data_IF_482187403148
#
_entry.id   IF_482187403148
#
_cell.length_a   1.000
_cell.length_b   1.000
_cell.length_c   1.000
_cell.angle_alpha   90.00
_cell.angle_beta   90.00
_cell.angle_gamma   90.00
#
_symmetry.space_group_name_H-M   'P 1'
#
loop_
_entity.id
_entity.type
_entity.pdbx_description
1 polymer ?
#
# COMPACT_ATOMS: atom_id res chain seq x y z
N UNK A 1 -19.57 -6.51 31.65
CA UNK A 1 -18.31 -5.86 31.50
C UNK A 1 -17.49 -7.41 31.13
N UNK A 2 -17.66 -7.90 29.90
CA UNK A 2 -17.24 -8.66 29.11
C UNK A 2 -15.97 -9.14 28.93
N UNK A 3 -14.96 -9.51 29.77
CA UNK A 3 -13.56 -9.47 29.60
C UNK A 3 -13.05 -9.86 28.41
N UNK A 4 -12.37 -8.84 27.26
CA UNK A 4 -12.28 -9.54 25.91
C UNK A 4 -10.81 -10.37 26.32
N UNK A 5 -10.77 -11.58 26.56
CA UNK A 5 -9.94 -12.57 26.54
C UNK A 5 -8.79 -12.79 24.72
N UNK A 6 -8.09 -11.52 24.65
CA UNK A 6 -7.24 -12.19 23.52
C UNK A 6 -6.27 -13.58 24.35
N UNK A 7 -6.53 -14.28 23.69
CA UNK A 7 -5.79 -15.49 24.01
C UNK A 7 -4.44 -15.31 22.90
N UNK A 8 -3.64 -14.88 23.19
CA UNK A 8 -2.31 -14.63 22.56
C UNK A 8 -1.21 -16.01 22.81
N UNK A 9 -1.35 -17.07 22.26
CA UNK A 9 0.12 -18.49 22.83
C UNK A 9 1.12 -17.41 21.61
N UNK A 10 2.15 -17.18 22.90
CA UNK A 10 3.46 -16.40 22.03
C UNK A 10 4.58 -17.32 21.65
N UNK A 11 4.89 -17.76 20.54
CA UNK A 11 5.67 -18.99 20.16
C UNK A 11 6.17 -17.88 18.93
N UNK A 12 6.19 -16.87 18.37
CA UNK A 12 6.67 -15.72 17.85
C UNK A 12 7.26 -14.15 18.44
N UNK A 13 8.56 -14.33 17.79
CA UNK A 13 9.12 -12.94 18.16
C UNK A 13 8.49 -11.68 18.30
N UNK A 14 7.41 -11.56 19.36
CA UNK A 14 7.20 -9.75 19.46
C UNK A 14 8.03 -9.25 19.78
N UNK A 15 8.72 -8.07 19.16
CA UNK A 15 9.28 -6.83 19.56
C UNK A 15 8.71 -6.32 20.31
N UNK A 16 9.06 -5.93 21.56
CA UNK A 16 8.20 -5.34 22.57
C UNK A 16 9.09 -3.97 22.64
N UNK A 17 8.10 -2.82 22.31
CA UNK A 17 8.48 -1.93 22.39
C UNK A 17 8.98 -1.26 23.91
N UNK A 18 9.60 -0.35 24.28
CA UNK A 18 10.74 0.25 25.15
C UNK A 18 9.64 1.39 26.56
N UNK A 19 8.08 1.02 26.01
CA UNK A 19 7.55 1.74 27.06
C UNK A 19 6.75 1.00 28.05
N UNK A 20 6.94 0.02 28.20
CA UNK A 20 6.47 -1.10 29.15
C UNK A 20 6.92 -1.14 30.20
N UNK A 21 6.09 -1.09 31.12
CA UNK A 21 6.75 -1.68 32.36
C UNK A 21 6.50 -2.83 32.86
N UNK A 22 7.75 -3.82 32.97
CA UNK A 22 7.59 -5.00 33.47
C UNK A 22 8.15 -4.99 35.01
N UNK A 23 6.78 -5.50 36.08
CA UNK A 23 6.88 -5.58 37.22
C UNK A 23 6.17 -7.25 37.77
N UNK A 24 7.07 -7.99 38.32
CA UNK A 24 6.96 -9.01 39.12
C UNK A 24 6.24 -9.92 38.76
N UNK A 25 6.17 -10.56 36.98
CA UNK A 25 5.61 -11.21 36.24
C UNK A 25 4.54 -10.65 35.60
N UNK A 26 4.20 -9.43 35.32
CA UNK A 26 3.22 -8.60 34.36
C UNK A 26 3.79 -7.77 33.89
N UNK A 27 3.71 -7.93 32.47
CA UNK A 27 3.68 -7.09 31.31
C UNK A 27 2.82 -6.18 31.15
N UNK A 28 2.92 -4.94 31.34
CA UNK A 28 2.10 -3.87 30.60
C UNK A 28 2.63 -3.55 29.58
N UNK A 29 1.70 -3.65 28.39
CA UNK A 29 1.28 -3.35 27.24
C UNK A 29 0.92 -1.95 26.96
N UNK A 30 1.22 -0.83 26.78
CA UNK A 30 0.98 0.48 27.03
C UNK A 30 -0.11 0.76 25.29
N UNK A 31 0.58 -0.31 24.44
CA UNK A 31 -0.07 0.03 23.15
C UNK A 31 -0.23 -1.55 22.30
N UNK A 32 -1.51 -1.52 22.19
CA UNK A 32 -1.53 -3.57 21.56
C UNK A 32 -0.94 -3.54 20.11
N UNK A 33 -0.02 -4.58 19.93
CA UNK A 33 0.66 -4.42 18.66
C UNK A 33 -0.69 -4.90 17.55
N UNK A 34 -0.56 -4.07 16.40
CA UNK A 34 -1.12 -5.00 15.83
C UNK A 34 -2.03 -5.75 15.52
N UNK A 35 -3.56 -5.75 13.95
CA UNK A 35 -3.92 -6.45 13.77
C UNK A 35 -3.06 -7.71 13.84
N UNK A 36 -2.93 -8.64 14.85
CA UNK A 36 -2.27 -10.16 14.48
C UNK A 36 -3.07 -10.62 13.89
N UNK A 37 -2.59 -11.22 12.99
CA UNK A 37 -3.66 -11.94 11.61
C UNK A 37 -3.34 -13.51 11.30
N UNK A 38 -4.26 -14.11 12.10
CA UNK A 38 -4.16 -15.75 12.55
C UNK A 38 -3.01 -16.08 11.74
N UNK A 39 -2.32 -17.14 12.42
CA UNK A 39 -1.46 -18.26 11.68
C UNK A 39 -1.39 -19.29 10.86
N UNK A 40 -2.82 -19.70 10.52
CA UNK A 40 -3.41 -20.33 9.38
C UNK A 40 -3.19 -19.89 8.13
N UNK A 41 -2.76 -19.81 6.87
CA UNK A 41 -2.53 -19.65 5.80
C UNK A 41 -3.45 -20.88 4.79
N UNK A 42 -4.11 -20.22 4.16
CA UNK A 42 -5.13 -21.22 3.43
C UNK A 42 -5.77 -20.60 2.03
N UNK A 43 -5.09 -21.39 1.30
CA UNK A 43 -6.27 -21.63 -0.07
C UNK A 43 -7.62 -22.31 -0.26
N UNK A 44 -8.71 -21.80 -0.73
CA UNK A 44 -9.80 -22.46 -0.71
C UNK A 44 -11.02 -21.71 -1.75
N UNK A 45 -12.07 -22.47 -2.10
CA UNK A 45 -13.18 -21.90 -2.59
C UNK A 45 -14.23 -21.32 -1.32
N UNK A 46 -14.58 -20.41 -0.86
CA UNK A 46 -15.77 -19.31 -0.01
C UNK A 46 -16.71 -19.94 -0.73
N UNK A 47 -17.42 -20.99 0.23
CA UNK A 47 -19.12 -21.26 0.16
C UNK A 47 -20.06 -21.06 1.09
N UNK A 48 -21.32 -20.97 0.70
CA UNK A 48 -22.33 -20.82 1.87
C UNK A 48 -23.21 -22.07 1.60
N UNK A 49 -23.39 -22.73 2.72
CA UNK A 49 -24.52 -23.93 2.84
C UNK A 49 -25.48 -23.46 4.12
N UNK A 50 -26.34 -23.73 3.76
CA UNK A 50 -27.78 -23.52 4.62
C UNK A 50 -27.72 -22.29 5.76
N UNK A 51 -26.87 -21.43 5.40
CA UNK A 51 -26.81 -19.70 5.98
C UNK A 51 -25.41 -20.02 6.60
N UNK A 52 -24.56 -21.55 6.69
CA UNK A 52 -22.93 -21.13 7.26
C UNK A 52 -22.06 -21.21 6.07
N UNK A 53 -20.79 -20.60 6.58
CA UNK A 53 -19.99 -20.39 6.10
C UNK A 53 -18.42 -21.52 5.74
N UNK A 54 -18.32 -21.67 4.36
CA UNK A 54 -17.22 -22.74 4.81
C UNK A 54 -16.08 -22.23 3.72
N UNK A 55 -15.15 -22.92 3.97
CA UNK A 55 -13.93 -22.54 2.59
C UNK A 55 -13.59 -24.39 2.19
N UNK A 56 -13.88 -24.71 1.04
CA UNK A 56 -13.59 -25.96 0.38
C UNK A 56 -12.18 -26.12 0.01
N UNK A 57 -11.57 -27.19 0.82
CA UNK A 57 -10.03 -26.91 0.57
C UNK A 57 -9.60 -28.80 0.02
N UNK A 58 -10.00 -28.56 -1.67
CA UNK A 58 -9.61 -30.39 -1.89
C UNK A 58 -11.48 -30.88 -1.60
N UNK A 59 -11.33 -31.97 -0.93
CA UNK A 59 -12.35 -32.89 -0.89
C UNK A 59 -13.14 -32.38 0.78
N UNK A 60 -12.48 -31.44 1.27
CA UNK A 60 -12.89 -31.01 2.42
C UNK A 60 -13.21 -29.61 3.11
N UNK A 61 -14.72 -29.45 3.66
CA UNK A 61 -14.92 -28.48 3.90
C UNK A 61 -15.16 -27.90 5.33
N UNK A 62 -14.22 -27.11 5.51
CA UNK A 62 -14.06 -26.30 6.80
C UNK A 62 -15.16 -25.23 7.38
N UNK A 63 -14.98 -25.19 8.08
CA UNK A 63 -16.35 -24.17 8.71
C UNK A 63 -15.13 -23.10 9.04
N UNK A 64 -16.28 -21.67 8.59
CA UNK A 64 -15.30 -20.28 8.82
C UNK A 64 -16.45 -19.10 9.56
N UNK A 65 -15.67 -18.52 10.27
CA UNK A 65 -16.02 -17.26 10.78
C UNK A 65 -15.18 -15.70 10.07
N UNK A 66 -15.67 -14.53 10.01
CA UNK A 66 -14.71 -13.50 9.90
C UNK A 66 -14.87 -12.73 11.26
N UNK A 67 -13.51 -12.62 11.47
CA UNK A 67 -13.41 -12.02 12.67
C UNK A 67 -13.72 -10.55 12.53
N UNK A 68 -14.31 -10.00 14.04
CA UNK A 68 -14.86 -8.31 13.63
C UNK A 68 -14.07 -7.63 13.14
N UNK A 69 -14.02 -6.50 12.45
CA UNK A 69 -13.14 -5.70 11.79
C UNK A 69 -13.09 -4.50 12.71
N UNK A 70 -12.02 -3.73 12.48
CA UNK A 70 -12.38 -2.86 13.30
C UNK A 70 -12.89 -1.18 12.90
N UNK A 71 -13.77 -1.08 13.06
CA UNK A 71 -14.53 0.61 12.61
C UNK A 71 -13.83 1.57 12.48
N UNK A 72 -13.38 1.70 10.72
CA UNK A 72 -12.81 2.93 10.53
C UNK A 72 -13.49 4.19 9.97
N UNK A 73 -13.78 5.03 11.21
CA UNK A 73 -14.98 6.08 10.64
C UNK A 73 -15.97 5.20 10.23
N UNK A 74 -16.65 4.85 11.43
CA UNK A 74 -18.09 3.81 10.80
C UNK A 74 -18.44 2.95 10.02
N UNK A 75 -17.10 2.80 9.11
CA UNK A 75 -17.24 1.33 8.32
C UNK A 75 -16.49 0.20 8.55
N UNK A 76 -16.87 -0.69 7.99
CA UNK A 76 -16.12 -1.70 8.37
C UNK A 76 -16.29 -2.66 7.16
N UNK A 77 -15.91 -4.33 7.35
CA UNK A 77 -15.78 -5.36 6.42
C UNK A 77 -17.35 -5.93 6.53
N UNK A 78 -18.27 -5.99 5.83
CA UNK A 78 -19.80 -6.25 5.70
C UNK A 78 -20.21 -7.13 4.55
N UNK A 79 -21.66 -7.90 5.08
CA UNK A 79 -22.15 -8.94 4.32
C UNK A 79 -22.04 -8.54 2.93
N UNK A 80 -22.37 -7.62 1.95
CA UNK A 80 -21.70 -7.37 0.96
C UNK A 80 -20.39 -7.63 0.67
N UNK A 81 -19.49 -7.07 1.52
CA UNK A 81 -17.68 -7.68 1.26
C UNK A 81 -17.91 -9.47 1.14
N UNK A 82 -18.36 -9.69 2.30
CA UNK A 82 -18.25 -11.68 2.27
C UNK A 82 -18.81 -12.06 0.98
N UNK A 83 -20.13 -11.62 0.38
CA UNK A 83 -20.51 -12.12 -0.78
C UNK A 83 -19.95 -11.71 -2.47
N UNK A 84 -18.94 -10.81 -2.23
CA UNK A 84 -18.07 -10.76 -3.17
C UNK A 84 -16.91 -11.55 -3.66
N UNK A 85 -16.62 -12.64 -2.20
CA UNK A 85 -15.98 -13.31 -2.30
C UNK A 85 -16.67 -15.11 -2.23
N UNK A 86 -17.63 -15.30 -2.53
CA UNK A 86 -18.74 -16.84 -2.25
C UNK A 86 -18.69 -17.24 -4.12
N UNK A 87 -17.81 -18.06 -3.37
CA UNK A 87 -18.06 -19.44 -4.78
C UNK A 87 -16.81 -18.46 -6.03
N UNK A 88 -15.57 -17.70 -5.26
CA UNK A 88 -14.45 -17.89 -5.60
C UNK A 88 -13.14 -18.27 -4.97
N UNK A 89 -12.03 -18.91 -5.75
CA UNK A 89 -10.97 -19.29 -4.78
C UNK A 89 -10.33 -18.23 -4.61
N UNK A 90 -9.89 -18.15 -3.34
CA UNK A 90 -9.29 -17.11 -2.22
C UNK A 90 -8.04 -17.62 -1.55
N UNK A 91 -7.52 -17.29 -1.38
CA UNK A 91 -6.36 -17.09 -0.07
C UNK A 91 -6.82 -16.58 1.16
N UNK A 92 -6.74 -17.43 2.50
CA UNK A 92 -6.90 -16.53 3.58
C UNK A 92 -6.02 -16.80 4.90
N UNK A 93 -6.25 -15.53 5.53
CA UNK A 93 -5.07 -15.77 6.68
C UNK A 93 -6.22 -15.39 7.65
N UNK A 94 -5.97 -17.05 8.94
CA UNK A 94 -7.22 -17.46 9.86
C UNK A 94 -6.38 -17.61 11.02
N UNK A 95 -7.05 -17.36 12.22
CA UNK A 95 -6.86 -18.27 13.58
C UNK A 95 -7.86 -19.57 13.13
N UNK A 96 -7.15 -21.11 13.86
CA UNK A 96 -7.83 -21.96 14.04
C UNK A 96 -8.18 -21.97 15.15
N UNK A 97 -9.67 -22.00 15.95
CA UNK A 97 -10.07 -22.09 17.26
C UNK A 97 -11.27 -23.13 17.60
N UNK A 98 -11.27 -24.01 17.92
CA UNK A 98 -12.59 -25.21 18.02
C UNK A 98 -12.88 -25.76 16.97
N UNK A 99 -12.19 -26.44 16.02
CA UNK A 99 -12.71 -26.67 14.84
C UNK A 99 -13.22 -25.68 13.76
N UNK A 100 -13.33 -24.04 13.72
CA UNK A 100 -13.70 -23.30 12.93
C UNK A 100 -12.24 -22.28 12.67
N UNK A 101 -12.05 -21.73 11.56
CA UNK A 101 -11.12 -20.71 10.94
C UNK A 101 -11.83 -19.49 10.92
N UNK A 102 -11.10 -18.46 12.00
CA UNK A 102 -11.65 -17.30 11.80
C UNK A 102 -10.72 -16.27 11.02
N UNK A 103 -11.31 -16.28 9.62
CA UNK A 103 -10.58 -15.24 9.11
C UNK A 103 -10.33 -13.96 9.37
N UNK A 104 -8.67 -13.62 9.12
CA UNK A 104 -8.51 -11.93 9.73
C UNK A 104 -7.75 -11.20 8.22
N UNK A 105 -7.71 -12.13 7.08
CA UNK A 105 -7.69 -11.49 5.73
C UNK A 105 -8.02 -12.39 4.55
N UNK A 106 -8.60 -11.81 3.99
CA UNK A 106 -9.19 -12.54 2.33
C UNK A 106 -8.81 -11.33 1.21
N UNK A 107 -8.60 -12.26 -0.01
CA UNK A 107 -7.92 -11.92 -1.16
C UNK A 107 -8.19 -12.99 -2.20
N UNK A 108 -8.86 -12.79 -3.37
CA UNK A 108 -8.98 -13.45 -4.72
C UNK A 108 -7.82 -14.21 -5.26
N UNK A 109 -7.64 -15.60 -4.58
CA UNK A 109 -6.29 -16.43 -5.55
C UNK A 109 -6.16 -15.91 -6.87
N UNK A 110 -4.60 -15.91 -7.12
CA UNK A 110 -3.98 -15.93 -8.37
C UNK A 110 -4.01 -14.30 -9.46
N UNK A 111 -4.56 -13.58 -8.20
CA UNK A 111 -4.63 -12.24 -8.89
C UNK A 111 -3.31 -11.99 -9.39
N UNK A 112 -2.71 -11.67 -8.04
CA UNK A 112 -1.39 -11.30 -7.97
C UNK A 112 -0.68 -12.34 -8.23
N UNK A 113 -0.44 -13.93 -7.43
CA UNK A 113 0.68 -14.66 -7.10
C UNK A 113 0.92 -15.67 -8.22
N UNK A 114 0.02 -15.72 -9.50
CA UNK A 114 0.18 -16.40 -10.60
C UNK A 114 1.19 -15.88 -11.45
N UNK A 115 2.18 -16.30 -11.97
CA UNK A 115 2.86 -15.72 -13.09
C UNK A 115 1.98 -15.76 -14.17
N UNK A 116 1.28 -16.90 -14.51
CA UNK A 116 0.51 -16.75 -15.75
C UNK A 116 -1.17 -15.76 -15.37
N UNK A 117 -1.13 -15.22 -16.62
CA UNK A 117 -2.22 -14.17 -16.65
C UNK A 117 -3.12 -15.14 -16.43
N UNK A 118 -4.37 -15.22 -15.26
CA UNK A 118 -5.57 -15.72 -15.31
C UNK A 118 -6.65 -14.69 -15.11
N UNK A 119 -6.33 -13.27 -14.89
CA UNK A 119 -7.22 -12.91 -14.29
C UNK A 119 -6.98 -11.87 -16.33
N UNK A 120 -7.20 -11.98 -17.34
CA UNK A 120 -7.00 -10.91 -18.71
C UNK A 120 -7.74 -9.62 -18.91
N UNK A 121 -6.65 -8.76 -19.01
CA UNK A 121 -7.61 -7.64 -19.28
C UNK A 121 -8.67 -7.79 -19.98
N UNK A 122 -10.20 -7.03 -20.24
CA UNK A 122 -10.57 -7.04 -20.90
C UNK A 122 -10.35 -6.53 -22.37
N UNK A 123 -10.78 -7.41 -23.83
CA UNK A 123 -10.22 -7.44 -25.00
C UNK A 123 -11.05 -5.34 -25.45
N UNK A 124 -11.85 -5.00 -24.95
CA UNK A 124 -12.20 -3.35 -25.24
C UNK A 124 -10.75 -2.29 -24.49
N UNK A 125 -10.08 -2.57 -23.75
CA UNK A 125 -8.99 -2.59 -23.46
C UNK A 125 -7.55 -2.57 -23.57
N UNK A 126 -7.63 -4.07 -24.37
CA UNK A 126 -6.54 -4.58 -24.45
C UNK A 126 -5.33 -3.68 -25.55
N UNK A 127 -6.01 -2.96 -26.38
CA UNK A 127 -5.32 -2.06 -27.55
C UNK A 127 -4.87 -0.94 -26.63
N UNK A 128 -5.40 -0.16 -26.18
CA UNK A 128 -4.85 0.63 -25.39
C UNK A 128 -3.28 0.91 -24.48
N UNK A 129 -3.52 -0.85 -23.79
CA UNK A 129 -2.38 -0.61 -23.27
C UNK A 129 -1.02 -1.46 -23.97
N UNK A 130 -1.48 -2.38 -24.60
CA UNK A 130 -0.31 -2.00 -25.97
C UNK A 130 0.13 -1.19 -26.63
N UNK A 131 -0.56 -0.15 -26.88
CA UNK A 131 -0.19 1.26 -27.97
C UNK A 131 0.37 1.74 -26.73
N UNK A 132 0.07 2.00 -25.32
CA UNK A 132 1.01 2.88 -24.38
C UNK A 132 0.32 2.40 -23.05
N UNK A 133 1.51 1.67 -22.88
CA UNK A 133 0.72 1.14 -21.24
C UNK A 133 1.18 2.32 -20.48
N UNK A 134 1.85 3.20 -20.35
CA UNK A 134 2.19 4.11 -19.32
C UNK A 134 0.60 5.10 -19.68
N UNK A 135 0.72 5.69 -20.56
CA UNK A 135 -0.89 6.33 -20.75
C UNK A 135 -1.79 5.67 -20.25
N UNK A 136 -1.98 4.42 -20.68
CA UNK A 136 -2.83 3.74 -19.96
C UNK A 136 -3.04 3.26 -18.37
N UNK A 137 -1.90 3.35 -18.14
CA UNK A 137 -2.16 2.98 -16.88
C UNK A 137 -2.17 4.13 -16.06
N UNK A 138 -1.54 5.43 -16.06
CA UNK A 138 -1.56 7.20 -15.54
C UNK A 138 -2.59 7.73 -15.61
N UNK A 139 -3.52 7.78 -16.86
CA UNK A 139 -4.62 8.06 -17.19
C UNK A 139 -5.68 7.95 -17.51
N UNK A 140 -6.05 6.46 -18.69
CA UNK A 140 -6.63 6.07 -18.63
C UNK A 140 -7.60 5.31 -17.20
N UNK A 141 -6.94 4.51 -17.06
CA UNK A 141 -7.22 3.37 -15.87
C UNK A 141 -7.55 3.95 -14.26
N UNK A 142 -6.66 5.81 -14.18
CA UNK A 142 -6.80 6.61 -13.27
C UNK A 142 -8.07 7.27 -13.14
N UNK A 143 -9.00 6.86 -14.36
CA UNK A 143 -10.34 7.50 -14.43
C UNK A 143 -11.17 7.34 -13.25
N UNK A 144 -11.50 7.84 -12.58
CA UNK A 144 -12.44 7.53 -11.46
C UNK A 144 -14.15 6.47 -11.87
N UNK A 145 -14.15 6.86 -13.34
CA UNK A 145 -15.07 6.04 -14.34
C UNK A 145 -14.84 4.62 -14.00
N UNK A 146 -13.84 4.49 -14.26
CA UNK A 146 -12.94 2.71 -14.57
C UNK A 146 -12.83 2.16 -13.83
N UNK A 147 -11.83 3.27 -12.96
CA UNK A 147 -11.21 2.54 -11.90
C UNK A 147 -12.42 1.83 -10.61
N UNK A 148 -13.76 2.55 -11.01
CA UNK A 148 -14.42 2.13 -10.01
C UNK A 148 -14.95 0.87 -10.44
N UNK A 149 -14.98 0.70 -11.28
CA UNK A 149 -16.33 -0.54 -12.19
C UNK A 149 -15.25 -1.45 -13.03
N UNK A 150 -13.99 -1.83 -13.14
CA UNK A 150 -13.38 -2.87 -13.65
C UNK A 150 -13.28 -3.86 -12.50
N UNK A 151 -13.29 -4.96 -13.21
CA UNK A 151 -13.09 -6.30 -12.04
C UNK A 151 -11.49 -6.21 -12.00
N UNK A 152 -10.88 -7.40 -11.28
CA UNK A 152 -9.59 -7.19 -11.32
C UNK A 152 -8.52 -7.78 -12.76
N UNK A 153 -7.86 -7.20 -13.43
CA UNK A 153 -6.90 -7.81 -14.39
C UNK A 153 -5.67 -8.17 -13.80
N UNK A 154 -4.85 -8.81 -14.44
CA UNK A 154 -3.35 -8.93 -14.78
C UNK A 154 -3.03 -8.62 -16.02
N UNK A 155 -2.03 -7.49 -16.88
CA UNK A 155 -1.68 -7.32 -18.09
C UNK A 155 0.01 -7.50 -18.05
N UNK A 156 0.75 -7.92 -19.11
CA UNK A 156 1.99 -7.75 -19.20
C UNK A 156 2.24 -6.73 -19.76
N UNK A 157 2.51 -5.76 -19.38
CA UNK A 157 3.39 -4.32 -19.49
C UNK A 157 4.60 -4.89 -20.96
N UNK A 158 5.68 -5.92 -20.60
CA UNK A 158 6.73 -6.05 -21.02
C UNK A 158 7.30 -7.47 -20.65
N UNK A 159 7.88 -8.33 -21.74
CA UNK A 159 8.36 -9.45 -21.50
C UNK A 159 9.75 -10.12 -22.42
N UNK A 160 10.58 -9.64 -21.77
CA UNK A 160 11.79 -9.48 -22.49
C UNK A 160 13.04 -10.90 -22.14
N UNK A 161 12.37 -11.64 -21.43
CA UNK A 161 12.79 -13.18 -21.02
C UNK A 161 11.95 -14.10 -20.10
N UNK A 162 12.32 -14.85 -20.23
CA UNK A 162 12.03 -15.88 -19.88
C UNK A 162 11.95 -15.74 -18.31
N UNK A 163 11.33 -15.75 -17.11
CA UNK A 163 10.68 -15.78 -15.88
C UNK A 163 11.66 -17.16 -15.36
N UNK A 164 12.22 -17.47 -14.13
CA UNK A 164 12.62 -18.66 -13.74
C UNK A 164 12.61 -18.91 -12.20
N UNK A 165 12.37 -20.33 -11.68
CA UNK A 165 12.28 -20.04 -10.49
C UNK A 165 13.47 -19.68 -9.68
N UNK A 166 13.57 -18.92 -8.60
CA UNK A 166 13.92 -18.17 -7.73
C UNK A 166 14.68 -16.99 -8.36
N UNK A 167 14.08 -16.27 -9.55
CA UNK A 167 14.27 -15.36 -9.98
C UNK A 167 13.22 -13.75 -8.71
N UNK A 168 13.93 -13.24 -8.25
CA UNK A 168 13.63 -12.16 -7.23
C UNK A 168 12.30 -11.25 -7.92
N UNK A 169 11.66 -11.01 -7.12
CA UNK A 169 10.14 -10.11 -8.10
C UNK A 169 10.26 -8.52 -6.98
N UNK A 170 10.55 -7.19 -7.75
CA UNK A 170 10.42 -6.45 -7.05
C UNK A 170 8.71 -5.96 -7.04
N UNK A 171 8.08 -5.56 -6.35
CA UNK A 171 6.78 -5.16 -6.01
C UNK A 171 6.88 -3.76 -5.67
N UNK A 172 5.72 -3.01 -6.48
CA UNK A 172 5.09 -1.13 -6.21
C UNK A 172 4.17 -1.63 -6.55
N UNK A 173 3.53 -0.90 -5.64
CA UNK A 173 1.92 -0.69 -5.11
C UNK A 173 1.31 0.83 -5.19
N UNK A 174 0.20 1.46 -5.55
CA UNK A 174 -0.06 2.75 -5.72
C UNK A 174 -1.37 1.95 -5.28
N UNK A 175 -1.87 2.59 -3.59
CA UNK A 175 -3.58 2.65 -3.59
C UNK A 175 -3.55 3.66 -3.56
N UNK A 176 -5.17 3.61 -4.27
CA UNK A 176 -6.20 5.05 -4.41
C UNK A 176 -7.09 5.69 -3.65
N UNK A 177 -7.25 6.71 -3.07
CA UNK A 177 -7.98 7.30 -1.96
C UNK A 177 -9.29 6.62 -1.56
N UNK A 178 -9.21 6.91 0.07
CA UNK A 178 -10.63 6.04 -0.13
C UNK A 178 -12.01 6.94 0.19
N UNK A 179 -13.20 6.75 0.01
CA UNK A 179 -14.26 7.53 -0.65
C UNK A 179 -15.04 8.68 -0.16
N UNK A 180 -14.38 7.89 1.46
CA UNK A 180 -15.04 9.32 2.39
C UNK A 180 -13.92 10.24 3.53
N UNK A 181 -12.72 10.24 2.58
CA UNK A 181 -11.47 10.66 3.73
C UNK A 181 -10.69 11.45 3.04
N UNK A 182 -10.87 12.76 2.90
CA UNK A 182 -9.65 14.04 1.98
C UNK A 182 -8.81 13.54 2.91
N UNK A 183 -8.28 12.93 4.21
CA UNK A 183 -6.87 12.90 4.47
C UNK A 183 -6.41 12.02 3.80
N UNK A 184 -7.00 10.91 3.05
CA UNK A 184 -6.25 9.99 2.09
C UNK A 184 -6.34 10.03 0.61
N UNK A 185 -6.63 11.07 0.24
CA UNK A 185 -6.67 11.99 -1.27
C UNK A 185 -5.38 11.45 -1.83
N UNK A 186 -4.23 11.72 -0.98
CA UNK A 186 -2.83 11.38 -1.56
C UNK A 186 -3.01 9.82 -2.20
N UNK A 187 -3.65 8.69 -1.51
CA UNK A 187 -3.30 7.55 -1.69
C UNK A 187 -2.41 6.66 -1.06
N UNK A 188 -1.91 5.37 -1.01
CA UNK A 188 -0.79 4.94 -0.29
C UNK A 188 0.69 4.02 -1.14
N UNK A 189 1.82 4.61 -1.20
CA UNK A 189 2.79 4.02 -1.81
C UNK A 189 3.94 3.01 -0.96
N UNK A 190 3.92 1.94 -1.91
CA UNK A 190 4.32 1.01 -0.81
C UNK A 190 5.64 0.02 -1.89
N UNK A 191 6.58 -0.48 -1.45
CA UNK A 191 7.54 -1.48 -2.10
C UNK A 191 7.15 -2.79 -1.34
N UNK A 192 7.25 -3.59 -2.15
CA UNK A 192 7.51 -5.41 -1.63
C UNK A 192 8.10 -6.33 -2.32
N UNK A 193 8.60 -7.57 -2.01
CA UNK A 193 9.58 -8.53 -2.51
C UNK A 193 8.59 -10.08 -2.60
N UNK A 194 9.09 -10.83 -3.87
CA UNK A 194 8.66 -11.93 -4.20
C UNK A 194 9.71 -12.65 -4.33
N UNK A 195 9.83 -14.06 -4.76
CA UNK A 195 10.57 -15.10 -5.16
C UNK A 195 9.47 -15.72 -6.14
N UNK A 196 10.03 -16.13 -7.20
CA UNK A 196 9.64 -16.88 -8.08
C UNK A 196 9.14 -18.23 -7.98
N UNK A 197 8.40 -19.41 -7.75
CA UNK A 197 9.39 -20.90 -7.72
C UNK A 197 7.48 -21.21 -8.40
N UNK A 198 8.10 -22.42 -8.71
CA UNK A 198 6.83 -22.78 -9.57
C UNK A 198 5.48 -22.31 -10.36
N UNK A 199 5.89 -21.31 -11.28
CA UNK A 199 4.82 -20.31 -12.04
C UNK A 199 4.21 -19.83 -10.66
N UNK A 200 4.43 -19.51 -9.02
CA UNK A 200 3.86 -18.77 -8.16
C UNK A 200 4.87 -17.59 -7.63
N UNK A 201 4.21 -16.56 -6.99
CA UNK A 201 5.47 -15.88 -6.10
C UNK A 201 4.99 -16.36 -4.54
N UNK A 202 6.51 -16.70 -3.93
CA UNK A 202 6.56 -17.46 -2.67
C UNK A 202 7.15 -15.91 -1.62
N UNK A 203 7.42 -15.97 -0.64
CA UNK A 203 7.88 -14.72 0.34
C UNK A 203 7.28 -13.52 -0.05
N UNK A 204 6.00 -13.39 -0.51
CA UNK A 204 5.53 -12.11 -1.14
C UNK A 204 4.67 -11.38 -0.25
N UNK A 205 5.00 -9.86 0.32
CA UNK A 205 5.44 -9.53 1.26
C UNK A 205 5.81 -8.19 0.76
N UNK A 206 4.99 -6.98 1.78
CA UNK A 206 5.05 -5.69 1.46
C UNK A 206 5.70 -4.72 2.26
N UNK A 207 6.74 -3.57 2.55
CA UNK A 207 6.68 -2.85 3.70
C UNK A 207 6.00 -1.70 3.46
N UNK A 208 5.27 -2.30 4.38
CA UNK A 208 4.00 -1.22 5.01
C UNK A 208 4.41 -0.15 6.26
N UNK A 209 3.99 1.07 5.57
CA UNK A 209 4.51 2.33 6.03
C UNK A 209 3.40 2.59 6.97
N UNK A 210 3.24 3.05 7.81
CA UNK A 210 2.11 3.67 8.78
C UNK A 210 3.13 4.27 9.83
N UNK A 211 2.29 5.90 10.13
CA UNK A 211 3.15 6.74 11.15
C UNK A 211 2.75 6.79 12.41
N UNK A 212 3.27 6.37 13.62
CA UNK A 212 2.71 6.43 14.87
C UNK A 212 0.86 6.96 15.19
N UNK A 213 0.49 8.01 14.43
CA UNK A 213 -0.64 8.44 14.49
C UNK A 213 -1.64 7.85 13.87
N UNK A 214 -1.38 6.95 13.01
CA UNK A 214 -3.10 6.31 12.42
C UNK A 214 -3.42 5.73 12.65
N UNK A 215 -4.89 6.42 12.47
CA UNK A 215 -6.61 6.11 13.37
C UNK A 215 -6.66 4.21 13.12
N UNK A 216 -5.54 3.85 12.25
CA UNK A 216 -5.92 2.28 12.13
C UNK A 216 -5.15 1.21 13.07
N UNK A 217 -4.41 1.67 13.67
CA UNK A 217 -2.97 1.39 15.04
C UNK A 217 -1.86 0.15 13.99
N UNK A 218 -1.82 0.77 12.73
CA UNK A 218 -0.61 -0.07 12.04
C UNK A 218 0.26 0.50 12.58
N UNK A 219 1.20 -0.68 13.12
CA UNK A 219 2.40 -0.65 13.05
C UNK A 219 3.63 -0.56 11.24
N UNK A 220 4.25 0.18 11.22
CA UNK A 220 5.32 0.30 10.08
C UNK A 220 6.03 -1.12 9.99
N UNK A 221 5.53 -2.10 9.53
CA UNK A 221 6.40 -3.10 9.27
C UNK A 221 6.25 -4.06 7.71
N UNK A 222 7.21 -5.30 7.92
CA UNK A 222 6.91 -5.91 6.88
C UNK A 222 5.84 -6.87 7.19
N UNK A 223 4.41 -6.73 6.18
CA UNK A 223 3.74 -7.83 6.09
C UNK A 223 3.12 -8.64 4.78
N UNK A 224 2.47 -9.40 5.30
CA UNK A 224 2.27 -10.71 3.73
C UNK A 224 1.46 -9.66 2.67
N UNK A 225 1.38 -10.06 0.99
CA UNK A 225 0.60 -9.53 1.06
C UNK A 225 -1.12 -9.67 1.10
N UNK A 226 -1.11 -10.84 1.75
CA UNK A 226 -2.72 -11.20 2.13
C UNK A 226 -3.11 -10.16 3.27
N UNK A 227 -2.10 -9.54 3.86
CA UNK A 227 -2.77 -8.50 4.95
C UNK A 227 -2.68 -7.56 4.36
N UNK A 228 -1.34 -7.11 3.88
CA UNK A 228 -1.53 -5.56 2.79
C UNK A 228 -2.71 -5.58 2.11
N UNK A 229 -3.28 -6.65 1.36
CA UNK A 229 -4.60 -6.45 0.27
C UNK A 229 -6.10 -6.34 0.91
N UNK A 230 -5.72 -7.97 1.54
CA UNK A 230 -7.27 -8.06 2.38
C UNK A 230 -7.33 -8.25 3.97
N UNK A 231 -6.59 -7.72 4.61
CA UNK A 231 -7.12 -7.98 6.12
C UNK A 231 -8.12 -6.88 6.38
N UNK A 232 -9.05 -7.59 6.91
CA UNK A 232 -10.28 -7.29 7.31
C UNK A 232 -10.52 -6.06 7.83
N UNK A 233 -9.94 -5.57 8.67
CA UNK A 233 -9.66 -3.95 9.61
C UNK A 233 -8.53 -3.08 8.40
N UNK A 234 -8.03 -3.30 7.52
CA UNK A 234 -6.78 -2.27 7.14
C UNK A 234 -6.55 -2.41 5.89
N UNK A 235 -6.97 -3.54 5.23
CA UNK A 235 -6.50 -4.43 3.57
C UNK A 235 -7.06 -2.99 2.66
N UNK A 236 -6.32 -2.74 1.86
CA UNK A 236 -6.59 -1.50 0.84
C UNK A 236 -7.39 -1.66 0.17
N UNK A 237 -7.81 -3.40 -0.42
CA UNK A 237 -8.69 -3.41 -0.92
C UNK A 237 -10.28 -3.34 -0.56
N UNK A 238 -10.56 -3.48 0.76
CA UNK A 238 -11.74 -3.13 1.61
C UNK A 238 -12.25 -1.81 1.46
N UNK A 239 -11.10 -0.44 1.27
CA UNK A 239 -11.84 0.53 0.93
C UNK A 239 -10.80 1.55 -0.31
N UNK A 240 -10.49 0.47 -1.02
CA UNK A 240 -10.13 1.41 -2.37
C UNK A 240 -9.33 0.55 -3.53
N UNK A 241 -9.14 0.93 -4.61
CA UNK A 241 -8.44 0.05 -5.63
C UNK A 241 -6.82 0.05 -5.42
N UNK A 242 -5.99 -0.58 -6.31
CA UNK A 242 -4.80 -0.87 -6.00
C UNK A 242 -3.97 -0.35 -7.98
N UNK A 243 -3.06 -0.59 -7.87
CA UNK A 243 -2.51 -0.23 -9.05
C UNK A 243 -0.76 -0.86 -8.75
N UNK A 244 -0.54 -2.36 -8.83
CA UNK A 244 0.66 -2.66 -8.63
C UNK A 244 1.18 -3.30 -10.09
N UNK A 245 2.51 -3.06 -9.96
CA UNK A 245 3.94 -3.50 -10.42
C UNK A 245 4.24 -4.90 -10.36
N UNK A 246 4.50 -5.72 -10.77
CA UNK A 246 5.41 -7.01 -10.36
C UNK A 246 6.57 -6.98 -11.65
N UNK A 247 7.61 -6.37 -11.08
CA UNK A 247 9.21 -6.49 -11.77
C UNK A 247 9.74 -7.89 -11.06
N UNK A 248 10.01 -8.85 -12.30
CA UNK A 248 10.30 -9.50 -12.64
C UNK A 248 11.72 -9.70 -12.79
N UNK A 249 12.21 -10.63 -12.20
CA UNK A 249 14.08 -11.55 -12.52
C UNK A 249 15.16 -9.88 -12.45
N UNK A 250 14.72 -8.77 -11.91
CA UNK A 250 15.28 -7.72 -11.47
C UNK A 250 16.82 -8.35 -10.00
N UNK A 251 18.01 -7.80 -10.22
CA UNK A 251 19.13 -7.95 -9.72
C UNK A 251 18.49 -8.25 -8.22
N UNK A 252 19.20 -9.61 -7.63
CA UNK A 252 18.83 -9.58 -6.34
C UNK A 252 19.79 -9.06 -4.87
N UNK A 253 21.01 -8.84 -5.46
CA UNK A 253 21.78 -8.06 -4.40
C UNK A 253 21.14 -6.34 -4.19
N UNK A 254 20.87 -5.64 -5.05
CA UNK A 254 19.91 -4.57 -5.76
C UNK A 254 18.67 -4.95 -4.50
N UNK A 255 17.94 -5.90 -4.61
CA UNK A 255 16.25 -6.30 -3.83
C UNK A 255 16.89 -6.38 -2.55
N UNK A 256 17.77 -6.83 -2.11
CA UNK A 256 18.60 -6.99 -0.26
C UNK A 256 19.02 -5.77 -0.06
N UNK A 257 19.41 -5.14 -0.79
CA UNK A 257 20.09 -3.39 -0.07
C UNK A 257 18.68 -2.66 -0.19
N UNK A 258 17.74 -2.73 -0.98
CA UNK A 258 15.85 -2.02 -0.49
C UNK A 258 15.35 -2.60 0.11
N UNK A 259 15.62 -4.30 1.12
CA UNK A 259 14.74 -4.16 1.85
C UNK A 259 16.01 -3.82 3.27
N UNK A 260 16.96 -3.55 3.13
CA UNK A 260 17.59 -3.52 4.06
C UNK A 260 17.45 -1.97 4.39
N UNK A 261 17.39 -0.63 3.39
CA UNK A 261 17.07 0.45 4.11
C UNK A 261 15.99 0.70 4.18
N UNK A 262 14.54 -0.27 3.96
CA UNK A 262 13.61 0.32 4.20
C UNK A 262 13.08 -0.25 5.39
N UNK A 263 13.87 -1.59 6.03
CA UNK A 263 13.68 -1.94 7.08
C UNK A 263 13.94 -1.46 8.11
N UNK A 264 15.69 -0.79 7.90
CA UNK A 264 16.08 0.26 9.13
C UNK A 264 14.60 1.47 8.95
N UNK A 265 14.38 2.05 7.88
CA UNK A 265 13.33 3.47 8.42
C UNK A 265 12.09 3.10 8.70
N UNK A 266 11.59 1.67 8.30
CA UNK A 266 10.60 1.22 9.50
C UNK A 266 10.78 0.88 10.76
N UNK A 267 12.02 0.26 10.87
CA UNK A 267 12.27 0.35 12.23
C UNK A 267 12.96 1.51 13.08
N UNK A 268 13.46 2.73 12.53
CA UNK A 268 12.83 4.23 13.26
C UNK A 268 11.88 4.54 13.39
N UNK A 269 10.58 4.22 12.24
CA UNK A 269 8.82 4.71 12.44
C UNK A 269 8.55 4.10 13.57
N UNK A 270 9.24 3.36 13.84
CA UNK A 270 8.22 2.23 14.79
C UNK A 270 8.92 2.66 16.22
N UNK A 271 10.09 3.25 16.69
CA UNK A 271 11.22 3.72 17.77
C UNK A 271 11.27 5.17 17.81
N UNK A 272 11.45 5.68 17.12
CA UNK A 272 11.01 7.15 17.04
C UNK A 272 9.65 8.34 17.61
N UNK A 273 8.61 7.49 17.74
CA UNK A 273 7.54 8.25 18.04
C UNK A 273 7.18 8.88 16.56
N UNK A 274 7.54 8.94 15.39
CA UNK A 274 7.65 9.89 14.35
C UNK A 274 5.93 9.64 13.93
N UNK A 275 5.22 10.87 13.90
CA UNK A 275 4.04 11.46 13.42
C UNK A 275 4.14 11.31 11.83
N UNK A 276 4.95 10.95 11.30
CA UNK A 276 4.83 11.47 9.88
C UNK A 276 5.22 12.97 9.33
N UNK A 277 6.06 13.22 8.11
CA UNK A 277 5.80 14.73 7.69
C UNK A 277 6.33 14.38 6.04
N UNK A 278 6.88 15.77 5.37
CA UNK A 278 7.49 15.93 4.08
C UNK A 278 8.43 15.31 4.05
N UNK A 279 9.41 14.73 5.11
CA UNK A 279 10.80 14.07 4.72
C UNK A 279 10.18 12.74 5.01
N UNK A 280 9.24 12.61 5.60
CA UNK A 280 9.06 10.70 6.33
C UNK A 280 7.65 10.24 6.20
N UNK A 281 6.92 10.12 5.08
CA UNK A 281 6.24 9.61 4.55
C UNK A 281 6.14 8.05 3.38
N UNK A 282 5.39 7.27 2.81
CA UNK A 282 4.94 6.37 2.31
C UNK A 282 5.84 6.61 0.89
N UNK A 283 5.65 7.78 0.10
CA UNK A 283 6.45 7.63 -1.09
C UNK A 283 8.13 7.77 -1.37
N UNK A 284 8.25 9.12 0.02
CA UNK A 284 9.78 9.48 0.42
C UNK A 284 10.84 8.33 0.73
N UNK A 285 10.33 7.36 1.63
CA UNK A 285 10.80 6.13 2.02
C UNK A 285 11.15 4.94 1.15
N UNK A 286 9.58 4.67 0.21
CA UNK A 286 10.04 4.04 -0.61
C UNK A 286 10.93 4.51 -2.30
N UNK A 287 10.97 5.75 -2.70
CA UNK A 287 11.90 6.02 -3.35
C UNK A 287 13.13 6.18 -2.78
N UNK A 288 13.49 6.28 -1.73
CA UNK A 288 14.57 6.73 -0.83
C UNK A 288 15.22 5.25 -0.98
N UNK A 289 14.36 4.23 -0.84
CA UNK A 289 14.64 2.53 -0.64
C UNK A 289 15.57 2.14 -2.16
N UNK A 290 14.38 2.34 -3.24
CA UNK A 290 14.91 2.41 -4.67
C UNK A 290 15.94 2.96 -5.09
N UNK A 291 16.73 4.33 -4.56
CA UNK A 291 17.92 4.93 -4.65
C UNK A 291 18.98 4.40 -4.03
N UNK A 292 18.62 4.41 -3.04
CA UNK A 292 19.98 3.59 -2.31
C UNK A 292 20.15 2.09 -2.67
N UNK A 293 19.11 1.68 -3.40
CA UNK A 293 19.15 0.33 -4.16
C UNK A 293 19.96 0.20 -5.10
N UNK A 294 20.10 1.48 -5.77
CA UNK A 294 20.25 1.88 -7.82
C UNK A 294 19.51 1.08 -8.43
N UNK A 295 18.27 1.28 -8.20
CA UNK A 295 17.13 1.19 -9.14
C UNK A 295 16.77 2.17 -10.08
N UNK A 296 16.76 3.64 -9.15
CA UNK A 296 16.76 4.36 -9.94
C UNK A 296 17.83 5.64 -9.80
N UNK A 297 17.67 6.70 -10.17
CA UNK A 297 18.85 7.65 -10.12
C UNK A 297 18.39 8.69 -8.86
N UNK A 298 18.78 9.67 -8.22
CA UNK A 298 18.48 10.65 -7.18
C UNK A 298 17.67 11.08 -8.11
N UNK A 299 16.41 11.35 -7.65
CA UNK A 299 14.99 12.05 -7.97
C UNK A 299 15.06 13.41 -7.34
N UNK A 300 16.45 13.92 -6.57
CA UNK A 300 16.33 14.90 -5.99
C UNK A 300 15.45 14.78 -4.88
N UNK A 301 15.92 13.58 -3.92
CA UNK A 301 15.06 13.44 -2.48
C UNK A 301 15.27 14.48 -1.52
N UNK A 302 15.38 14.87 -0.56
CA UNK A 302 14.97 15.78 0.38
C UNK A 302 15.75 14.30 1.47
N UNK A 303 17.33 14.42 1.33
CA UNK A 303 18.25 13.99 2.55
C UNK A 303 17.83 15.55 3.03
N UNK A 304 18.33 15.03 4.97
CA UNK A 304 18.48 16.19 5.88
C UNK A 304 19.47 17.22 4.87
N UNK A 305 20.34 17.08 4.29
CA UNK A 305 21.77 17.96 3.68
C UNK A 305 20.89 18.70 3.08
N UNK A 306 19.54 18.93 2.06
CA UNK A 306 19.09 19.50 1.13
C UNK A 306 18.66 21.17 1.56
N UNK A 307 17.92 20.71 3.39
CA UNK A 307 17.65 21.67 4.25
C UNK A 307 18.74 23.08 4.02
N UNK A 308 19.91 22.09 4.19
CA UNK A 308 21.23 22.97 4.87
C UNK A 308 22.19 23.32 3.52
N UNK A 309 21.69 23.43 2.83
CA UNK A 309 22.05 23.79 1.03
C UNK A 309 21.13 24.82 0.34
N UNK A 310 21.07 26.49 0.67
CA UNK A 310 20.02 27.05 0.52
C UNK A 310 20.28 27.48 -0.81
N UNK A 311 19.60 28.10 -2.16
CA UNK A 311 19.56 28.56 -3.11
C UNK A 311 20.75 29.87 -2.97
N UNK A 312 21.68 29.31 -4.30
CA UNK A 312 22.54 30.33 -4.17
C UNK A 312 22.21 32.23 -3.64
N UNK A 313 20.97 32.64 -4.46
CA UNK A 313 20.37 33.80 -4.44
C UNK A 313 19.73 33.91 -2.63
N UNK A 314 19.57 32.82 -1.83
CA UNK A 314 19.06 33.40 -0.05
C UNK A 314 19.32 34.46 0.08
N UNK A 315 18.24 35.46 0.66
CA UNK A 315 18.80 36.49 1.48
C UNK A 315 17.29 36.40 2.66
N UNK A 316 17.49 36.00 3.55
CA UNK A 316 16.66 36.04 5.00
C UNK A 316 15.51 37.13 4.68
N UNK A 317 15.34 38.05 4.06
CA UNK A 317 14.40 38.83 3.67
C UNK A 317 13.25 38.36 2.29
N UNK A 318 13.59 37.26 1.77
CA UNK A 318 13.19 37.51 0.88
C UNK A 318 12.30 35.80 0.48
N UNK A 319 12.61 34.67 1.36
CA UNK A 319 12.56 33.24 1.28
C UNK A 319 12.15 32.81 2.97
N UNK A 320 11.38 32.69 3.30
CA UNK A 320 11.36 32.10 4.51
C UNK A 320 11.61 30.71 4.43
N UNK A 321 12.07 29.67 5.54
CA UNK A 321 12.55 28.66 5.86
C UNK A 321 11.34 27.78 5.16
N UNK A 322 9.67 28.05 5.51
CA UNK A 322 8.53 27.52 4.64
C UNK A 322 8.85 27.72 3.21
N UNK A 323 8.84 28.72 2.80
CA UNK A 323 8.69 29.08 1.23
C UNK A 323 9.85 28.24 0.69
N UNK A 324 11.08 27.70 1.09
CA UNK A 324 11.91 26.47 0.41
C UNK A 324 11.05 25.39 0.36
N UNK A 325 10.67 24.77 1.44
CA UNK A 325 9.91 23.93 1.85
C UNK A 325 8.76 23.80 0.64
N UNK A 326 7.79 24.89 0.67
CA UNK A 326 6.81 24.62 -0.29
C UNK A 326 7.52 25.16 -2.00
N UNK A 327 8.43 25.49 -2.21
CA UNK A 327 8.95 25.62 -3.48
C UNK A 327 9.55 24.42 -3.73
N UNK A 328 10.60 23.28 -3.01
CA UNK A 328 10.60 22.08 -3.06
C UNK A 328 9.08 21.28 -3.11
N UNK A 329 8.33 20.93 -2.59
CA UNK A 329 6.86 20.39 -3.10
C UNK A 329 6.57 20.69 -4.28
N UNK A 330 5.88 21.51 -4.83
CA UNK A 330 5.75 22.37 -5.53
C UNK A 330 6.54 21.65 -6.84
N UNK A 331 7.64 21.61 -6.84
CA UNK A 331 8.73 21.19 -8.35
C UNK A 331 9.59 19.90 -8.12
N UNK A 332 8.87 19.12 -7.18
CA UNK A 332 9.98 18.13 -6.89
C UNK A 332 8.38 16.81 -6.47
N UNK A 333 7.23 17.14 -7.18
CA UNK A 333 5.79 16.73 -6.62
C UNK A 333 5.87 14.89 -6.80
N UNK A 334 7.27 14.47 -7.52
CA UNK A 334 6.88 12.87 -7.32
C UNK A 334 7.40 12.89 -6.11
N UNK A 335 8.35 12.98 -5.32
CA UNK A 335 8.69 12.62 -4.32
C UNK A 335 7.86 12.87 -2.65
N UNK A 336 6.52 13.76 -2.98
CA UNK A 336 4.75 14.43 -2.11
C UNK A 336 4.12 13.52 -2.43
N UNK A 337 3.92 13.32 -3.97
CA UNK A 337 2.38 12.16 -3.97
C UNK A 337 2.93 10.64 -4.39
N UNK A 338 1.87 10.27 -3.75
CA UNK A 338 2.03 8.55 -4.18
C UNK A 338 2.11 8.45 -5.21
N UNK A 339 0.71 9.02 -6.25
CA UNK A 339 0.32 8.96 -7.62
C UNK A 339 2.09 9.30 -8.02
N UNK A 340 2.25 10.37 -8.23
CA UNK A 340 3.40 11.30 -9.33
C UNK A 340 4.57 9.71 -8.91
N UNK A 341 4.81 9.51 -7.74
CA UNK A 341 5.98 8.69 -7.45
C UNK A 341 5.99 7.39 -7.99
N UNK A 342 4.84 6.62 -8.01
CA UNK A 342 4.33 5.61 -8.92
C UNK A 342 4.47 5.61 -10.15
N UNK A 343 4.21 7.15 -10.60
CA UNK A 343 4.22 7.21 -12.64
C UNK A 343 5.51 7.74 -12.81
N UNK A 344 6.14 8.10 -11.92
CA UNK A 344 7.60 8.29 -12.49
C UNK A 344 8.67 6.92 -12.15
N UNK A 345 8.06 5.98 -11.69
CA UNK A 345 8.91 4.67 -11.70
C UNK A 345 8.89 3.72 -12.77
N UNK A 346 7.23 4.16 -13.16
CA UNK A 346 6.63 3.50 -14.19
C UNK A 346 7.39 4.12 -15.51
N UNK A 347 7.54 5.20 -15.79
CA UNK A 347 8.36 6.24 -16.55
C UNK A 347 9.61 4.95 -17.00
N UNK A 348 9.91 4.93 -16.00
CA UNK A 348 11.75 4.37 -15.87
C UNK A 348 12.07 2.87 -15.62
N UNK A 349 10.50 2.19 -15.54
CA UNK A 349 10.51 0.43 -15.10
C UNK A 349 11.43 0.29 -15.97
N UNK A 350 11.66 -0.01 -17.17
CA UNK A 350 12.75 -0.98 -17.79
C UNK A 350 14.23 -0.36 -17.52
N UNK A 351 15.06 1.04 -17.20
CA UNK A 351 16.01 1.07 -16.70
C UNK A 351 16.44 0.08 -15.60
N UNK A 352 15.35 -0.71 -14.79
CA UNK A 352 15.88 -1.66 -13.67
C UNK A 352 16.19 -3.07 -14.37
N UNK A 353 15.95 -2.81 -15.68
CA UNK A 353 16.61 -4.22 -16.69
C UNK A 353 15.74 -6.00 -16.06
N UNK A 354 14.53 -5.66 -16.27
CA UNK A 354 13.58 -6.78 -15.68
C UNK A 354 13.53 -7.92 -16.74
N UNK A 355 13.38 -8.77 -16.48
CA UNK A 355 13.13 -9.74 -17.05
C UNK A 355 11.65 -9.91 -18.02
N UNK A 356 10.51 -9.43 -16.94
CA UNK A 356 9.12 -9.42 -17.59
C UNK A 356 8.27 -8.33 -16.34
N UNK A 357 7.60 -7.29 -16.59
CA UNK A 357 7.10 -6.22 -15.92
C UNK A 357 5.33 -7.08 -15.92
N UNK A 358 4.76 -7.40 -15.06
CA UNK A 358 3.57 -7.07 -14.93
C UNK A 358 2.64 -6.15 -14.10
N UNK A 359 1.51 -5.60 -14.98
CA UNK A 359 1.11 -4.84 -14.12
C UNK A 359 -0.61 -5.32 -13.88
N UNK A 360 -0.83 -5.04 -12.66
CA UNK A 360 -2.16 -5.59 -11.22
C UNK A 360 -3.34 -4.56 -11.32
N UNK A 361 -4.50 -4.87 -11.71
CA UNK A 361 -5.49 -3.87 -11.17
C UNK A 361 -6.15 -4.68 -10.26
N UNK A 362 -6.63 -4.44 -9.32
CA UNK A 362 -7.49 -5.07 -7.88
C UNK A 362 -8.29 -3.83 -7.46
N UNK A 363 -9.67 -3.93 -7.95
CA UNK A 363 -10.82 -3.02 -7.83
C UNK A 363 -11.09 -2.97 -5.45
N UNK A 364 -11.12 -2.16 -5.32
CA UNK A 364 -12.21 -1.95 -4.22
C UNK A 364 -13.45 -3.11 -3.72
N UNK A 365 -13.13 -3.65 -2.92
CA UNK A 365 -14.34 -4.93 -2.57
C UNK A 365 -15.28 -4.26 -2.40
N UNK A 366 -16.81 -4.58 -3.45
CA UNK A 366 -17.94 -4.56 -3.55
C UNK A 366 -18.38 -4.27 -2.17
N UNK A 367 -19.13 -3.59 -1.35
CA UNK A 367 -19.43 -3.26 0.16
C UNK A 367 -20.24 -2.25 0.20
N UNK A 368 -20.82 -1.76 1.01
CA UNK A 368 -22.00 -0.52 1.86
C UNK A 368 -20.96 0.89 2.00
N UNK A 369 -19.67 0.39 2.17
CA UNK A 369 -18.71 1.54 2.16
C UNK A 369 -18.67 2.34 1.57
N UNK A 370 -18.19 3.80 1.66
CA UNK A 370 -17.81 4.55 0.27
C UNK A 370 -16.71 4.20 -0.68
N UNK A 371 -16.96 4.45 -1.98
CA UNK A 371 -16.37 3.71 -3.06
C UNK A 371 -15.34 4.77 -3.29
N UNK A 372 -13.75 4.18 -3.24
CA UNK A 372 -12.81 4.64 -3.25
C UNK A 372 -12.74 4.84 -4.96
N UNK A 373 -11.65 5.58 -4.91
CA UNK A 373 -10.91 5.76 -6.86
C UNK A 373 -9.12 6.15 -6.71
N UNK A 374 -9.31 6.73 -8.21
CA UNK A 374 -7.66 7.48 -8.57
C UNK A 374 -7.31 8.26 -7.09
N UNK A 375 -6.12 7.80 -6.87
CA UNK A 375 -5.44 9.14 -6.11
C UNK A 375 -4.80 10.13 -6.81
N UNK A 376 -4.47 11.44 -6.15
CA UNK A 376 -4.78 12.57 -6.60
C UNK A 376 -3.44 13.11 -7.72
N UNK A 377 -3.72 13.49 -8.62
CA UNK A 377 -2.18 13.62 -9.70
C UNK A 377 -2.17 15.26 -9.20
N UNK A 378 -2.64 15.92 -8.65
CA UNK A 378 -2.12 17.80 -8.69
C UNK A 378 -1.80 17.99 -7.23
N UNK A 379 -0.70 18.52 -6.76
CA UNK A 379 -0.29 18.91 -5.44
C UNK A 379 -0.93 20.12 -5.16
N UNK A 380 -1.42 20.93 -6.09
CA UNK A 380 -2.67 21.82 -5.33
C UNK A 380 -4.23 21.63 -5.49
N UNK A 381 -4.41 20.57 -5.82
CA UNK A 381 -6.03 20.20 -5.67
C UNK A 381 -6.18 19.32 -4.51
N UNK A 382 -4.97 18.18 -4.21
CA UNK A 382 -4.20 17.61 -2.68
C UNK A 382 -4.49 18.95 -2.03
N UNK A 383 -4.02 20.36 -1.99
CA UNK A 383 -3.79 21.33 -1.02
C UNK A 383 -5.36 22.15 -0.71
N UNK A 384 -5.90 22.29 -1.40
CA UNK A 384 -7.55 22.79 -1.86
C UNK A 384 -8.23 21.78 -0.85
N UNK A 385 -8.38 20.73 -1.23
CA UNK A 385 -9.06 19.55 -0.45
C UNK A 385 -8.69 19.83 0.97
N UNK A 386 -7.46 19.28 1.00
CA UNK A 386 -6.93 19.50 2.84
C UNK A 386 -6.75 20.52 3.40
N UNK A 387 -7.53 21.82 3.03
CA UNK A 387 -7.33 22.80 3.90
C UNK A 387 -8.64 23.46 3.69
N UNK A 388 -9.70 22.67 3.00
CA UNK A 388 -10.93 22.96 2.64
C UNK A 388 -11.33 24.25 1.70
N UNK A 389 -10.15 25.12 1.04
CA UNK A 389 -10.12 26.44 0.87
C UNK A 389 -10.04 26.11 -0.86
N UNK A 390 -11.33 27.15 -1.44
CA UNK A 390 -11.57 27.42 -2.82
C UNK A 390 -11.02 28.72 -3.49
N UNK A 391 -9.98 29.02 -2.24
CA UNK A 391 -9.03 30.73 -2.94
C UNK A 391 -7.60 30.00 -3.66
N UNK A 392 -7.33 28.88 -3.68
CA UNK A 392 -6.04 28.48 -4.09
C UNK A 392 -6.05 27.98 -5.64
N UNK A 393 -6.02 28.98 -6.50
CA UNK A 393 -6.48 28.55 -8.05
C UNK A 393 -5.08 27.88 -8.84
N UNK A 394 -5.30 27.18 -10.02
CA UNK A 394 -4.43 26.81 -11.01
C UNK A 394 -3.58 27.99 -11.13
N UNK A 395 -4.01 29.34 -11.19
CA UNK A 395 -3.39 30.43 -11.48
C UNK A 395 -1.93 30.72 -10.67
N UNK A 396 -2.23 30.48 -9.47
CA UNK A 396 -1.43 30.72 -8.14
C UNK A 396 -0.12 30.02 -8.76
N UNK A 397 1.19 31.09 -8.64
CA UNK A 397 2.33 31.25 -8.39
C UNK A 397 2.59 29.89 -7.27
N UNK A 398 3.64 29.17 -7.07
CA UNK A 398 4.53 28.70 -6.08
C UNK A 398 4.62 29.71 -5.20
N UNK A 399 4.49 30.97 -5.11
CA UNK A 399 4.97 32.43 -4.21
C UNK A 399 3.08 32.17 -3.86
N UNK A 400 2.35 32.52 -4.31
CA UNK A 400 1.10 33.34 -3.86
C UNK A 400 0.79 31.74 -2.90
N UNK A 401 0.71 30.57 -3.12
CA UNK A 401 0.78 29.83 -2.10
C UNK A 401 1.10 29.38 -0.97
N UNK A 402 2.62 29.37 -1.05
CA UNK A 402 3.37 29.72 -0.18
C UNK A 402 2.78 30.74 0.85
N UNK A 403 2.83 31.99 0.57
CA UNK A 403 2.57 33.02 1.30
C UNK A 403 0.91 32.99 2.24
N UNK A 404 -0.26 32.07 1.47
CA UNK A 404 -1.36 31.73 1.73
C UNK A 404 -1.28 30.63 3.03
N UNK A 405 -0.18 30.14 2.84
CA UNK A 405 0.09 29.11 3.93
C UNK A 405 0.40 29.56 4.83
N UNK A 406 1.40 30.50 4.74
CA UNK A 406 1.93 31.44 5.65
C UNK A 406 0.85 32.47 6.58
N UNK A 407 -0.06 32.77 6.07
CA UNK A 407 -0.93 33.64 6.53
C UNK A 407 -1.71 32.84 7.25
N UNK A 408 -1.95 31.48 7.24
CA UNK A 408 -2.60 30.38 8.33
C UNK A 408 -2.30 30.34 9.25
N UNK A 409 -0.43 30.18 9.57
CA UNK A 409 0.02 30.33 10.93
C UNK A 409 0.36 28.54 11.30
N UNK A 410 0.66 27.81 9.77
CA UNK A 410 0.40 26.39 9.98
C UNK A 410 1.90 25.63 10.13
#
# INVERSE_FOLDING_TARGET
>A
MSESKSMAYLDTLVFIDSQNQINDNTLYINDVPTAISGSERLTGVLVRQNHDLYLKVGDQDIPVKFIEAVGFRGNHFDQKSIGYYLNKKVNIIAEFDHGILYISAIVISNVFESINNLFPLDSNYKKLIEEDYVEFVTDTLMEDALSKNLEPFKATLFDDAKVKNGDHVLIISLSGRQGDDLVTVGGHFVLGEATVKHGQLENFSFYNFYTTKNKKLMMPTKVSYEDYFGHLSQGQQNYRPTYTLLVYGVDKDKIKKMTEVIGRDLEYMRTSGDTGGISYDCVNTALHALYKSEFIENPNFLGLESFYTPPKDYTEGKYSYFNNSWYYILNTKRVFLPRSGFEYVLENIETFNPKRVDFVFYNQTPSGRPVGGAPIAGVLKYFRISLHSNEISEQNTVYDIATFLDGLGI
#
